data_IF_078649982691
#
_entry.id   IF_078649982691
#
_cell.length_a   1.000
_cell.length_b   1.000
_cell.length_c   1.000
_cell.angle_alpha   90.00
_cell.angle_beta   90.00
_cell.angle_gamma   90.00
#
_symmetry.space_group_name_H-M   'P 1'
#
loop_
_entity.id
_entity.type
_entity.pdbx_description
1 polymer ?
#
# COMPACT_ATOMS: atom_id res chain seq x y z
N UNK A 1 4.50 14.61 -3.32
CA UNK A 1 5.63 15.61 -3.95
C UNK A 1 7.09 14.51 -4.20
N UNK A 2 7.61 15.02 -5.37
CA UNK A 2 8.49 14.46 -5.89
C UNK A 2 10.30 14.73 -5.49
N UNK A 3 11.05 13.99 -5.06
CA UNK A 3 12.27 14.54 -4.28
C UNK A 3 13.49 13.49 -4.92
N UNK A 4 14.90 13.78 -5.20
CA UNK A 4 15.23 12.91 -5.46
C UNK A 4 16.77 12.43 -4.36
N UNK A 5 17.13 11.50 -4.13
CA UNK A 5 18.42 11.41 -3.33
C UNK A 5 18.95 10.24 -4.51
N UNK A 6 20.23 11.20 -4.77
CA UNK A 6 21.20 11.21 -6.05
C UNK A 6 21.63 10.03 -6.19
N UNK A 7 22.40 9.40 -7.00
CA UNK A 7 23.73 8.07 -6.36
C UNK A 7 24.66 8.76 -6.07
N UNK A 8 25.21 7.87 -5.84
CA UNK A 8 26.70 7.72 -5.13
C UNK A 8 28.08 8.37 -5.55
N UNK A 9 29.22 8.20 -5.44
CA UNK A 9 30.38 7.93 -6.13
C UNK A 9 30.30 6.40 -6.62
N UNK A 10 30.88 6.35 -8.17
CA UNK A 10 30.72 5.14 -9.00
C UNK A 10 29.32 4.49 -8.97
N UNK A 11 28.09 5.45 -9.08
CA UNK A 11 26.52 4.88 -8.99
C UNK A 11 25.82 3.93 -7.90
N UNK A 12 26.75 4.19 -7.00
CA UNK A 12 26.96 3.38 -5.54
C UNK A 12 25.65 3.97 -5.01
N UNK A 13 24.33 2.89 -4.37
CA UNK A 13 23.40 3.12 -3.29
C UNK A 13 23.71 3.80 -2.35
N UNK A 14 23.05 5.11 -2.15
CA UNK A 14 23.28 5.72 -0.58
C UNK A 14 22.55 5.26 0.59
N UNK A 15 21.30 4.13 0.07
CA UNK A 15 20.63 3.84 1.06
C UNK A 15 20.40 1.82 0.83
N UNK A 16 20.09 0.95 1.57
CA UNK A 16 19.67 -0.53 1.13
C UNK A 16 19.03 -0.77 -0.14
N UNK A 17 19.71 -0.87 -1.46
CA UNK A 17 19.18 -1.00 -2.71
C UNK A 17 17.92 -1.95 -2.70
N UNK A 18 18.16 -3.31 -1.69
CA UNK A 18 17.01 -4.44 -2.02
C UNK A 18 15.44 -4.22 -0.71
N UNK A 19 15.45 -2.63 -0.59
CA UNK A 19 14.29 -2.17 0.52
C UNK A 19 13.52 -1.18 -0.03
N UNK A 20 12.12 -1.26 0.85
CA UNK A 20 11.31 -0.04 0.33
C UNK A 20 11.56 0.90 1.67
N UNK A 21 12.03 1.94 1.55
CA UNK A 21 12.27 2.92 2.83
C UNK A 21 10.89 3.87 3.02
N UNK A 22 10.86 3.73 4.03
CA UNK A 22 9.60 4.49 4.55
C UNK A 22 9.83 5.60 5.73
N UNK A 23 9.99 6.80 5.81
CA UNK A 23 10.01 7.64 7.36
C UNK A 23 8.62 7.82 7.21
N UNK A 24 7.76 7.64 8.48
CA UNK A 24 6.35 7.52 8.78
C UNK A 24 6.44 8.60 9.57
N UNK A 25 5.19 9.64 9.62
CA UNK A 25 5.64 10.96 11.07
C UNK A 25 3.85 10.87 10.91
N UNK A 26 3.44 9.89 11.36
CA UNK A 26 1.66 10.43 12.12
C UNK A 26 0.27 11.11 11.14
N UNK A 27 0.39 11.67 10.72
CA UNK A 27 -0.52 13.26 9.98
C UNK A 27 0.10 12.57 7.95
N UNK A 28 1.51 12.33 8.05
CA UNK A 28 1.85 11.98 6.58
C UNK A 28 3.84 11.11 6.75
N UNK A 29 4.28 11.38 5.74
CA UNK A 29 4.74 10.12 5.39
C UNK A 29 5.69 10.38 4.00
N UNK A 30 7.28 10.27 3.94
CA UNK A 30 8.05 10.19 2.61
C UNK A 30 8.29 8.60 2.61
N UNK A 31 8.54 8.03 1.30
CA UNK A 31 9.15 6.71 0.61
C UNK A 31 10.15 6.95 0.07
N UNK A 32 10.97 6.09 -0.36
CA UNK A 32 11.86 6.12 -1.38
C UNK A 32 11.99 4.68 -1.56
N UNK A 33 11.73 4.15 -3.56
CA UNK A 33 12.18 3.16 -3.47
C UNK A 33 13.14 3.50 -4.88
N UNK A 34 14.44 2.47 -4.98
CA UNK A 34 15.69 2.23 -5.88
C UNK A 34 15.15 2.58 -7.08
N UNK A 35 16.01 3.25 -7.89
CA UNK A 35 16.27 3.13 -9.46
C UNK A 35 17.67 2.61 -9.92
N UNK A 36 17.74 1.91 -10.76
CA UNK A 36 19.16 1.12 -11.43
C UNK A 36 20.11 1.87 -11.44
N UNK A 37 20.05 2.94 -11.52
CA UNK A 37 21.58 3.65 -11.94
C UNK A 37 22.50 4.12 -10.17
N UNK A 38 21.58 3.98 -9.10
CA UNK A 38 21.60 3.84 -8.12
C UNK A 38 21.31 5.15 -7.20
N UNK A 39 20.00 5.77 -7.67
CA UNK A 39 19.41 6.85 -7.26
C UNK A 39 18.42 6.19 -6.74
N UNK A 40 17.82 6.95 -5.56
CA UNK A 40 16.25 7.09 -5.15
C UNK A 40 15.24 7.91 -5.45
N UNK A 41 14.05 7.94 -5.64
CA UNK A 41 13.01 8.58 -6.29
C UNK A 41 12.37 8.67 -4.66
N UNK A 42 12.42 9.84 -3.96
CA UNK A 42 11.68 10.01 -2.82
C UNK A 42 10.50 10.61 -2.99
N UNK A 43 9.29 10.38 -2.32
CA UNK A 43 7.66 10.70 -2.74
C UNK A 43 7.23 11.00 -1.54
N UNK A 44 7.13 12.64 -0.63
CA UNK A 44 6.35 12.64 0.14
C UNK A 44 4.70 13.01 0.22
N UNK A 45 4.11 12.60 0.89
CA UNK A 45 2.70 12.51 0.85
C UNK A 45 2.30 13.09 2.15
N UNK A 46 1.96 14.47 2.30
CA UNK A 46 1.57 15.59 2.58
C UNK A 46 0.60 16.20 2.87
N UNK A 47 -0.40 16.74 3.65
CA UNK A 47 -1.47 17.55 3.09
C UNK A 47 -1.73 18.63 3.11
N UNK A 48 -2.31 19.03 1.89
CA UNK A 48 -2.37 20.12 1.43
C UNK A 48 -2.21 21.57 2.49
N UNK A 49 -3.31 21.66 3.73
CA UNK A 49 -3.73 22.12 3.69
C UNK A 49 -3.44 21.37 5.99
N UNK A 50 -3.43 22.62 6.62
CA UNK A 50 -3.05 22.05 8.03
C UNK A 50 -2.08 22.92 8.57
N UNK A 51 -1.49 22.35 9.54
CA UNK A 51 -0.22 22.34 10.42
C UNK A 51 0.03 21.51 10.72
N UNK A 52 1.33 21.17 10.40
CA UNK A 52 1.88 21.35 9.03
C UNK A 52 1.50 20.90 7.42
N UNK A 53 1.69 21.60 6.58
CA UNK A 53 1.24 21.30 5.75
C UNK A 53 2.04 21.82 4.27
N UNK A 54 1.61 21.59 2.73
CA UNK A 54 2.24 22.02 1.71
C UNK A 54 1.91 23.55 1.66
N UNK A 55 0.49 24.23 2.31
CA UNK A 55 0.42 25.28 2.56
C UNK A 55 1.16 26.09 3.22
N UNK A 56 1.86 25.82 4.55
CA UNK A 56 2.80 25.80 5.70
C UNK A 56 4.03 26.31 4.99
N UNK A 57 4.52 25.47 4.02
CA UNK A 57 5.72 25.33 2.90
C UNK A 57 5.87 26.26 2.02
N UNK A 58 5.82 27.55 2.32
CA UNK A 58 5.83 28.85 0.79
C UNK A 58 7.05 29.22 0.91
N UNK A 59 7.88 29.34 1.32
CA UNK A 59 9.47 29.70 0.79
C UNK A 59 10.80 28.56 1.34
N UNK A 60 11.54 28.35 0.31
CA UNK A 60 13.17 28.03 0.83
C UNK A 60 13.71 27.52 2.89
N UNK A 61 13.33 28.38 3.24
CA UNK A 61 13.35 29.03 4.66
C UNK A 61 12.62 27.45 5.76
N UNK A 62 11.54 27.62 5.14
CA UNK A 62 9.91 27.47 5.87
C UNK A 62 10.25 25.49 5.57
N UNK A 63 10.73 25.39 4.48
CA UNK A 63 11.42 23.93 3.75
C UNK A 63 12.65 23.35 4.07
N UNK A 64 13.55 24.12 4.34
CA UNK A 64 14.79 23.75 4.81
C UNK A 64 14.83 23.02 6.64
N UNK A 65 14.00 24.13 7.17
CA UNK A 65 13.41 24.09 8.47
C UNK A 65 12.71 22.77 8.87
N UNK A 66 11.82 22.67 7.90
CA UNK A 66 11.02 21.39 8.20
C UNK A 66 11.18 20.10 7.97
N UNK A 67 12.19 19.81 6.93
CA UNK A 67 12.86 18.72 6.42
C UNK A 67 13.89 18.30 7.38
N UNK A 68 14.99 19.25 7.95
CA UNK A 68 15.96 19.21 9.14
C UNK A 68 15.40 19.09 10.22
N UNK A 69 13.96 19.11 10.69
CA UNK A 69 13.64 18.94 11.99
C UNK A 69 12.40 16.99 12.42
N UNK A 70 11.98 17.24 10.96
CA UNK A 70 11.44 16.09 10.66
C UNK A 70 12.06 15.11 10.00
N UNK A 71 12.98 15.35 9.01
CA UNK A 71 13.70 14.11 7.90
C UNK A 71 14.81 14.00 8.45
N UNK A 72 16.04 14.43 9.81
CA UNK A 72 16.91 14.70 9.84
C UNK A 72 18.27 13.68 9.27
N UNK A 73 17.82 12.71 9.11
CA UNK A 73 18.23 11.43 8.59
C UNK A 73 18.29 11.41 6.89
N UNK A 74 17.64 11.86 6.13
CA UNK A 74 17.15 11.89 4.83
C UNK A 74 18.24 13.25 4.42
N UNK A 75 17.83 14.11 4.88
CA UNK A 75 18.66 15.74 4.48
C UNK A 75 19.89 15.66 4.06
N UNK A 76 20.90 15.25 4.60
CA UNK A 76 21.93 14.54 3.74
C UNK A 76 22.53 14.14 3.33
N UNK A 77 21.15 12.90 2.26
CA UNK A 77 20.97 12.23 0.73
C UNK A 77 20.68 13.20 0.56
N UNK A 78 19.62 14.61 0.69
CA UNK A 78 19.26 14.96 -0.49
C UNK A 78 19.72 16.59 -0.78
N UNK A 79 20.82 16.48 -1.73
CA UNK A 79 21.36 17.83 -2.02
C UNK A 79 20.78 19.20 -2.99
N UNK A 80 19.96 18.17 -3.62
CA UNK A 80 18.62 18.77 -4.95
C UNK A 80 17.66 19.20 -4.16
N UNK A 81 17.07 19.26 -2.23
CA UNK A 81 15.99 18.80 -1.98
C UNK A 81 15.08 20.77 -2.28
N UNK A 82 15.89 21.36 -1.98
CA UNK A 82 14.72 23.10 -1.91
C UNK A 82 14.89 23.19 -4.07
N UNK A 83 15.57 22.59 -4.82
CA UNK A 83 15.20 22.41 -6.12
C UNK A 83 14.23 21.54 -6.92
N UNK A 84 14.14 20.46 -6.03
CA UNK A 84 13.71 19.27 -6.70
C UNK A 84 11.82 20.06 -5.98
N UNK A 85 11.79 21.06 -4.94
CA UNK A 85 10.55 20.80 -4.34
C UNK A 85 10.06 22.28 -5.09
N UNK A 86 10.80 22.98 -5.22
CA UNK A 86 10.67 24.24 -5.69
C UNK A 86 10.04 23.86 -7.56
N UNK A 87 10.59 22.67 -8.14
CA UNK A 87 10.69 22.99 -9.71
C UNK A 87 9.62 21.53 -9.86
N UNK A 88 9.00 20.61 -9.11
CA UNK A 88 8.50 19.14 -9.25
C UNK A 88 7.13 19.87 -8.57
N UNK A 89 5.87 19.51 -9.35
CA UNK A 89 4.40 20.18 -9.48
C UNK A 89 3.89 19.34 -8.17
N UNK A 90 2.81 19.98 -7.03
CA UNK A 90 2.35 19.02 -6.32
C UNK A 90 1.40 18.35 -7.01
N UNK A 91 1.01 17.35 -6.98
CA UNK A 91 -0.11 16.14 -7.33
C UNK A 91 -1.33 16.44 -5.98
N UNK A 92 -2.21 15.73 -6.32
CA UNK A 92 -3.31 15.16 -5.71
C UNK A 92 -3.29 13.74 -6.09
N UNK A 93 -4.08 12.92 -5.24
CA UNK A 93 -4.55 11.80 -5.25
C UNK A 93 -5.99 11.43 -4.60
N UNK A 94 -6.13 10.50 -5.43
CA UNK A 94 -7.51 10.33 -5.16
C UNK A 94 -8.43 8.88 -5.67
N UNK A 95 -9.18 8.48 -5.02
CA UNK A 95 -9.93 6.98 -5.43
C UNK A 95 -11.00 7.45 -6.11
N UNK A 96 -11.46 6.67 -7.36
CA UNK A 96 -12.57 7.24 -8.06
C UNK A 96 -13.05 5.39 -8.50
N UNK A 97 -14.80 5.51 -7.76
CA UNK A 97 -15.50 4.51 -7.45
C UNK A 97 -16.54 4.76 -8.65
N UNK A 98 -16.36 3.74 -9.88
CA UNK A 98 -17.67 3.86 -10.61
C UNK A 98 -18.36 2.34 -11.26
N UNK A 99 -19.68 2.64 -11.39
CA UNK A 99 -20.71 1.33 -11.75
C UNK A 99 -21.76 2.09 -12.54
N UNK A 100 -22.06 0.92 -14.03
CA UNK A 100 -21.53 0.32 -14.35
C UNK A 100 -20.19 0.70 -15.45
N UNK A 101 -19.63 -0.52 -15.72
CA UNK A 101 -18.28 -0.27 -16.61
C UNK A 101 -18.16 -0.59 -17.85
N UNK A 102 -20.03 -0.87 -18.29
CA UNK A 102 -20.00 -1.47 -19.41
C UNK A 102 -21.19 -0.46 -19.35
N UNK A 103 -20.91 0.21 -20.82
CA UNK A 103 -22.17 0.91 -21.76
C UNK A 103 -22.10 0.57 -23.65
N UNK A 104 -23.06 -0.01 -24.03
CA UNK A 104 -23.00 -0.67 -25.54
C UNK A 104 -22.30 -0.99 -25.57
N UNK A 105 -20.89 -0.69 -26.78
CA UNK A 105 -19.65 -1.48 -26.66
C UNK A 105 -18.60 -0.82 -26.26
N UNK A 106 -18.54 0.04 -24.86
CA UNK A 106 -17.58 0.34 -24.44
C UNK A 106 -17.28 -0.23 -22.94
N UNK A 107 -16.28 -0.75 -23.16
CA UNK A 107 -16.00 -1.09 -21.51
C UNK A 107 -14.84 -0.05 -20.88
N UNK A 108 -14.81 -0.05 -19.34
CA UNK A 108 -13.89 0.89 -18.85
C UNK A 108 -12.72 -0.25 -18.05
N UNK A 109 -11.72 -0.07 -17.75
CA UNK A 109 -10.55 -1.18 -17.31
C UNK A 109 -9.27 -0.10 -16.69
N UNK A 110 -8.89 -0.58 -15.89
CA UNK A 110 -7.56 -0.05 -14.96
C UNK A 110 -8.07 1.62 -14.37
N UNK A 111 -7.57 2.22 -14.00
CA UNK A 111 -7.54 3.52 -13.60
C UNK A 111 -9.42 4.30 -14.16
N UNK A 112 -9.48 4.03 -15.26
CA UNK A 112 -10.28 4.59 -15.80
C UNK A 112 -11.57 4.04 -15.00
N UNK A 113 -11.42 3.21 -14.84
CA UNK A 113 -12.54 1.68 -14.09
C UNK A 113 -12.07 2.31 -12.47
N UNK A 114 -11.28 2.15 -11.65
CA UNK A 114 -10.91 2.08 -10.50
C UNK A 114 -9.58 2.78 -10.08
N UNK A 115 -9.47 4.07 -10.46
CA UNK A 115 -8.55 4.81 -10.00
C UNK A 115 -8.04 4.70 -8.34
N UNK A 116 -7.19 4.03 -7.73
CA UNK A 116 -7.11 3.80 -6.14
C UNK A 116 -5.56 5.07 -5.81
N UNK A 117 -5.76 4.77 -4.57
CA UNK A 117 -4.28 5.86 -4.11
C UNK A 117 -3.31 4.37 -4.00
N UNK A 118 -2.18 5.49 -3.99
CA UNK A 118 -0.74 4.46 -4.32
C UNK A 118 -0.28 3.68 -2.83
N UNK A 119 -0.93 3.47 -1.94
CA UNK A 119 -0.51 3.14 -0.68
C UNK A 119 -0.38 1.56 -0.52
N UNK A 120 -0.89 0.98 -1.63
CA UNK A 120 -0.53 -0.24 -1.90
C UNK A 120 0.29 -0.77 -2.44
N UNK A 121 0.81 -0.26 -3.60
CA UNK A 121 1.27 -0.18 -5.07
C UNK A 121 0.84 -0.87 -5.92
N UNK A 122 -0.47 -1.26 -5.91
CA UNK A 122 -1.35 -2.02 -6.68
C UNK A 122 -2.37 -1.58 -8.05
N UNK A 123 -2.52 0.08 -8.28
CA UNK A 123 -2.75 0.63 -9.29
C UNK A 123 -2.66 -0.05 -10.57
N UNK A 124 -1.37 -0.10 -11.10
CA UNK A 124 -1.16 -0.95 -12.21
C UNK A 124 -1.15 -2.66 -12.34
N UNK A 125 -0.56 -3.24 -10.95
CA UNK A 125 -0.99 -4.57 -11.35
C UNK A 125 -2.69 -5.26 -10.93
N UNK A 126 -3.29 -3.76 -10.76
CA UNK A 126 -4.83 -4.15 -10.81
C UNK A 126 -5.61 -4.61 -12.12
N UNK A 127 -5.05 -3.51 -12.61
CA UNK A 127 -5.05 -3.30 -14.28
C UNK A 127 -4.69 -3.92 -14.99
N UNK A 128 -3.54 -4.49 -14.70
CA UNK A 128 -2.73 -5.60 -15.60
C UNK A 128 -3.47 -6.98 -15.88
N UNK A 129 -3.95 -7.24 -13.86
CA UNK A 129 -5.22 -8.26 -13.72
C UNK A 129 -6.34 -8.05 -14.37
N UNK A 130 -6.69 -6.70 -14.71
CA UNK A 130 -7.97 -6.56 -15.84
C UNK A 130 -8.02 -7.05 -16.91
N UNK A 131 -6.59 -6.55 -17.59
CA UNK A 131 -6.36 -7.28 -19.11
C UNK A 131 -6.43 -8.95 -18.84
N UNK A 132 -5.87 -9.98 -18.39
CA UNK A 132 -5.79 -11.13 -18.06
C UNK A 132 -6.85 -11.63 -17.86
N UNK A 133 -7.85 -11.23 -16.90
CA UNK A 133 -8.88 -11.59 -16.86
C UNK A 133 -9.76 -11.53 -17.72
N UNK A 134 -9.51 -10.23 -18.32
CA UNK A 134 -10.35 -9.73 -19.78
C UNK A 134 -10.23 -11.00 -20.82
N UNK A 135 -8.87 -11.03 -21.14
CA UNK A 135 -8.79 -12.00 -21.81
C UNK A 135 -9.07 -13.15 -22.01
N UNK A 136 -9.08 -13.87 -20.45
CA UNK A 136 -9.43 -15.33 -20.50
C UNK A 136 -11.12 -15.08 -20.52
N UNK A 137 -11.85 -14.09 -19.86
CA UNK A 137 -13.21 -14.28 -20.34
C UNK A 137 -13.44 -14.20 -21.82
N UNK A 138 -12.86 -13.23 -22.48
CA UNK A 138 -13.34 -13.47 -24.27
C UNK A 138 -13.13 -15.01 -24.83
N UNK A 139 -11.52 -15.82 -24.22
CA UNK A 139 -11.32 -17.43 -24.74
C UNK A 139 -12.38 -17.90 -24.17
N UNK A 140 -12.88 -17.80 -23.08
CA UNK A 140 -14.20 -18.98 -22.17
C UNK A 140 -15.53 -18.40 -23.06
N UNK A 141 -15.55 -17.11 -23.70
CA UNK A 141 -16.46 -16.82 -24.22
C UNK A 141 -16.67 -16.54 -26.26
N UNK A 142 -15.58 -17.60 -26.82
CA UNK A 142 -15.51 -17.28 -27.92
C UNK A 142 -15.47 -15.74 -28.52
N UNK A 143 -15.01 -14.87 -27.99
CA UNK A 143 -14.89 -13.48 -27.99
C UNK A 143 -15.99 -12.77 -28.26
N UNK A 144 -17.19 -13.81 -27.90
CA UNK A 144 -19.17 -12.67 -27.91
C UNK A 144 -18.78 -11.53 -26.34
N UNK A 145 -17.95 -10.49 -26.88
CA UNK A 145 -17.74 -9.12 -26.08
C UNK A 145 -18.95 -8.82 -25.25
N UNK A 146 -20.46 -8.76 -26.04
CA UNK A 146 -21.61 -9.14 -25.39
C UNK A 146 -21.80 -9.21 -23.75
N UNK A 147 -21.63 -10.62 -23.53
CA UNK A 147 -21.55 -11.41 -22.72
C UNK A 147 -19.91 -11.43 -21.81
N UNK A 148 -18.88 -11.35 -22.09
CA UNK A 148 -17.76 -10.94 -21.75
C UNK A 148 -17.43 -9.65 -20.69
N UNK A 149 -17.68 -8.55 -21.73
CA UNK A 149 -17.99 -7.57 -20.93
C UNK A 149 -18.71 -7.72 -19.85
N UNK A 150 -19.84 -8.09 -20.11
CA UNK A 150 -20.91 -8.04 -18.66
C UNK A 150 -20.20 -9.16 -17.66
N UNK A 151 -19.77 -10.16 -18.17
CA UNK A 151 -19.30 -11.36 -16.64
C UNK A 151 -17.80 -10.04 -16.22
N UNK A 152 -16.92 -9.23 -16.75
CA UNK A 152 -15.86 -9.12 -16.51
C UNK A 152 -16.42 -7.98 -15.05
N UNK A 153 -17.01 -6.58 -15.97
CA UNK A 153 -17.18 -5.88 -14.64
C UNK A 153 -17.95 -6.19 -13.29
N UNK A 154 -18.91 -7.68 -13.72
CA UNK A 154 -18.96 -8.07 -12.28
C UNK A 154 -18.76 -8.68 -11.59
N UNK A 155 -17.57 -9.35 -11.92
CA UNK A 155 -16.38 -10.40 -11.48
C UNK A 155 -15.58 -9.41 -11.08
N UNK A 156 -14.83 -8.71 -11.47
CA UNK A 156 -13.67 -7.59 -11.38
C UNK A 156 -13.88 -6.37 -10.12
N UNK A 157 -15.30 -5.55 -9.99
CA UNK A 157 -16.00 -4.65 -9.37
C UNK A 157 -15.60 -5.07 -7.92
N UNK A 158 -16.30 -6.21 -7.11
CA UNK A 158 -15.87 -6.70 -6.20
C UNK A 158 -14.21 -6.60 -5.80
N UNK A 159 -13.36 -7.10 -6.30
CA UNK A 159 -11.98 -6.98 -6.01
C UNK A 159 -11.36 -5.34 -6.17
N UNK A 160 -11.89 -4.55 -6.94
CA UNK A 160 -11.77 -3.29 -6.88
C UNK A 160 -11.86 -2.43 -6.43
N UNK A 161 -13.26 -2.74 -5.62
CA UNK A 161 -13.15 -1.92 -4.39
C UNK A 161 -12.39 -2.80 -3.17
N UNK A 162 -12.31 -3.83 -2.87
CA UNK A 162 -11.93 -4.41 -2.21
C UNK A 162 -10.30 -3.74 -2.02
N UNK A 163 -9.60 -3.55 -3.44
CA UNK A 163 -7.92 -2.56 -3.22
C UNK A 163 -8.03 -1.45 -2.89
N UNK A 164 -9.21 -1.05 -3.39
CA UNK A 164 -9.49 0.49 -3.32
C UNK A 164 -9.66 0.61 -1.73
N UNK A 165 -10.05 -0.20 -0.94
CA UNK A 165 -10.18 -0.17 0.57
C UNK A 165 -8.74 -0.10 1.31
N UNK A 166 -8.41 -1.61 0.69
CA UNK A 166 -7.58 -2.14 0.99
C UNK A 166 -6.13 -1.18 0.81
N UNK A 167 -6.02 -0.16 -0.47
CA UNK A 167 -5.40 1.04 -0.48
C UNK A 167 -5.26 2.25 0.86
N UNK A 168 -6.34 2.53 1.37
CA UNK A 168 -6.90 3.38 1.96
C UNK A 168 -6.59 2.66 3.57
N UNK A 169 -6.62 1.69 3.90
CA UNK A 169 -6.33 1.19 5.14
C UNK A 169 -4.94 1.00 5.27
N UNK A 170 -3.89 0.73 4.40
CA UNK A 170 -2.70 0.69 4.27
C UNK A 170 -1.73 1.94 4.38
N UNK A 171 -2.51 2.93 4.50
CA UNK A 171 -2.16 4.66 4.36
C UNK A 171 -2.32 4.70 5.43
N UNK A 172 -3.34 4.37 6.21
CA UNK A 172 -3.79 4.40 8.19
C UNK A 172 -2.42 3.40 8.33
N UNK A 173 -2.39 2.24 8.54
CA UNK A 173 -1.22 1.02 8.82
C UNK A 173 0.48 2.05 8.86
N UNK A 174 0.88 2.21 7.72
CA UNK A 174 1.60 2.65 7.41
C UNK A 174 2.67 4.10 8.30
N UNK A 175 1.15 4.92 8.54
CA UNK A 175 1.25 6.20 8.78
C UNK A 175 1.08 6.20 10.25
N UNK A 176 0.54 5.35 10.71
CA UNK A 176 -0.24 5.42 12.41
C UNK A 176 0.64 4.51 13.23
N UNK A 177 1.06 3.37 12.99
CA UNK A 177 0.82 2.05 14.03
C UNK A 177 2.17 1.41 13.72
N UNK A 178 2.87 1.85 12.73
CA UNK A 178 4.69 1.17 12.89
C UNK A 178 5.26 1.41 14.10
N UNK A 179 4.88 2.32 15.06
CA UNK A 179 5.51 3.23 16.57
C UNK A 179 5.83 2.30 17.59
N UNK A 180 4.09 1.76 17.61
CA UNK A 180 3.34 1.17 18.33
C UNK A 180 3.28 -0.09 19.10
N UNK A 181 3.46 -0.15 20.15
CA UNK A 181 3.96 -1.91 20.69
C UNK A 181 2.90 -2.59 20.79
N UNK A 182 2.02 -2.28 20.61
CA UNK A 182 0.76 -3.34 20.44
C UNK A 182 0.41 -3.94 18.85
N UNK A 183 0.82 -2.78 18.39
CA UNK A 183 0.65 -3.36 16.73
C UNK A 183 2.20 -4.21 16.23
N UNK A 184 2.97 -3.82 16.83
CA UNK A 184 4.36 -4.45 16.70
C UNK A 184 4.66 -6.12 17.41
N UNK A 185 3.48 -6.17 18.77
CA UNK A 185 3.34 -7.62 19.12
C UNK A 185 2.38 -7.75 18.51
N UNK A 186 1.33 -7.40 17.72
CA UNK A 186 0.07 -7.90 16.98
C UNK A 186 1.03 -8.68 15.51
N UNK A 187 1.67 -7.86 15.13
CA UNK A 187 2.78 -8.42 13.78
C UNK A 187 3.47 -9.48 14.69
N UNK A 188 3.82 -9.55 15.49
CA UNK A 188 5.18 -10.97 15.95
C UNK A 188 4.34 -12.31 16.33
N UNK A 189 2.67 -11.78 16.95
CA UNK A 189 1.56 -12.91 16.86
C UNK A 189 1.68 -13.41 15.28
N UNK A 190 1.25 -12.66 14.56
CA UNK A 190 0.73 -13.05 13.42
C UNK A 190 1.58 -13.73 12.31
N UNK A 191 3.14 -13.16 12.46
CA UNK A 191 3.91 -13.62 11.92
C UNK A 191 4.16 -15.63 12.40
N UNK A 192 4.24 -15.46 14.14
CA UNK A 192 4.44 -17.07 14.38
C UNK A 192 3.36 -17.67 13.81
N UNK A 193 2.21 -17.40 14.13
CA UNK A 193 0.51 -18.14 13.23
C UNK A 193 1.57 -18.21 12.21
N UNK A 194 1.40 -17.59 11.05
CA UNK A 194 1.75 -17.97 9.74
C UNK A 194 3.19 -18.87 9.74
N UNK A 195 4.00 -18.93 10.50
CA UNK A 195 5.04 -19.38 10.45
C UNK A 195 5.16 -21.40 10.78
N UNK A 196 4.26 -21.07 11.68
CA UNK A 196 3.16 -22.63 12.39
C UNK A 196 2.10 -23.19 11.51
N UNK A 197 1.42 -22.06 10.98
CA UNK A 197 0.78 -22.65 9.78
C UNK A 197 0.25 -21.72 8.45
N UNK A 198 1.43 -21.97 8.04
CA UNK A 198 1.78 -21.22 6.61
C UNK A 198 0.39 -21.06 5.59
N UNK A 199 -0.28 -22.54 5.28
CA UNK A 199 -1.05 -22.48 4.44
C UNK A 199 -2.64 -21.86 5.18
N UNK A 200 -2.57 -21.80 6.17
CA UNK A 200 -4.07 -21.32 7.22
C UNK A 200 -4.22 -20.14 7.33
N UNK A 201 -2.90 -19.41 7.73
CA UNK A 201 -2.53 -17.97 8.19
C UNK A 201 -1.60 -17.37 7.59
N UNK A 202 -2.42 -16.84 6.57
CA UNK A 202 -1.45 -16.12 5.34
C UNK A 202 -2.01 -14.70 5.50
N UNK A 203 -0.64 -13.93 6.03
CA UNK A 203 -1.37 -12.71 6.18
C UNK A 203 -1.18 -11.49 4.89
N UNK A 204 -2.26 -10.72 4.64
CA UNK A 204 -3.08 -10.00 4.43
C UNK A 204 -2.45 -9.27 3.15
N UNK A 205 -1.16 -8.72 3.23
CA UNK A 205 0.05 -8.29 2.43
C UNK A 205 0.35 -9.27 1.61
N UNK A 206 0.46 -10.48 2.05
CA UNK A 206 0.90 -11.55 0.89
C UNK A 206 0.25 -12.09 0.55
N UNK A 207 -0.99 -12.22 1.06
CA UNK A 207 -2.78 -12.87 -0.11
C UNK A 207 -2.15 -11.65 -1.44
N UNK A 208 -2.24 -10.10 -1.17
CA UNK A 208 -2.45 -9.31 -2.22
C UNK A 208 -1.34 -9.09 -3.03
N UNK A 209 0.00 -9.16 -2.30
CA UNK A 209 0.99 -8.75 -3.36
C UNK A 209 2.03 -10.36 -3.83
N UNK A 210 1.99 -11.51 -2.91
CA UNK A 210 2.48 -12.48 -3.76
C UNK A 210 1.37 -13.75 -4.16
N UNK A 211 0.15 -13.46 -4.29
CA UNK A 211 -0.76 -14.48 -4.60
C UNK A 211 -1.56 -14.08 -5.90
N UNK A 212 -1.59 -14.81 -6.82
CA UNK A 212 -1.57 -14.40 -7.93
C UNK A 212 -3.57 -15.19 -8.25
N UNK A 213 -4.05 -15.79 -7.52
CA UNK A 213 -5.20 -16.89 -7.71
C UNK A 213 -6.06 -16.27 -5.91
N UNK A 214 -5.34 -15.76 -5.28
CA UNK A 214 -6.46 -15.25 -4.41
C UNK A 214 -7.12 -13.63 -5.02
N UNK A 215 -8.33 -13.81 -4.47
CA UNK A 215 -9.00 -12.26 -5.11
C UNK A 215 -8.53 -11.53 -4.08
N UNK A 216 -8.79 -9.96 -4.61
CA UNK A 216 -8.96 -8.89 -3.70
C UNK A 216 -9.79 -8.90 -2.57
N UNK A 217 -11.30 -9.23 -3.31
CA UNK A 217 -12.21 -9.54 -1.95
C UNK A 217 -11.82 -10.11 -1.05
N UNK A 218 -11.50 -11.80 -1.99
CA UNK A 218 -11.05 -12.92 -0.64
C UNK A 218 -10.19 -12.37 0.48
N UNK A 219 -8.98 -11.54 0.01
CA UNK A 219 -8.05 -11.40 0.71
C UNK A 219 -8.32 -10.08 1.85
N UNK A 220 -9.08 -9.26 1.27
CA UNK A 220 -9.73 -8.69 2.49
C UNK A 220 -10.96 -9.36 3.27
N UNK A 221 -11.66 -10.07 2.78
CA UNK A 221 -12.69 -11.00 4.06
C UNK A 221 -11.70 -11.47 4.56
N UNK A 222 -10.94 -11.94 4.48
CA UNK A 222 -10.06 -12.91 5.07
C UNK A 222 -9.12 -12.61 6.13
N UNK A 223 -8.70 -11.16 5.74
CA UNK A 223 -8.00 -10.16 6.43
C UNK A 223 -9.08 -9.65 7.39
N UNK A 224 -10.23 -9.24 7.30
CA UNK A 224 -10.70 -8.70 8.16
C UNK A 224 -11.18 -9.81 9.38
N UNK A 225 -11.16 -11.19 8.98
CA UNK A 225 -11.63 -12.07 10.10
C UNK A 225 -10.10 -12.61 11.08
N UNK A 226 -8.88 -12.37 10.15
CA UNK A 226 -8.04 -12.91 11.10
C UNK A 226 -7.62 -11.09 11.97
N UNK A 227 -8.09 -10.18 11.39
CA UNK A 227 -8.50 -8.84 12.29
C UNK A 227 -8.72 -8.72 13.31
N UNK A 228 -10.34 -9.69 13.48
CA UNK A 228 -11.59 -9.83 14.80
C UNK A 228 -10.99 -10.23 15.30
N UNK A 229 -10.37 -12.12 14.80
CA UNK A 229 -9.30 -12.96 15.91
C UNK A 229 -8.74 -12.25 16.66
N UNK A 230 -7.34 -11.43 16.37
CA UNK A 230 -6.68 -11.07 16.74
C UNK A 230 -6.93 -9.76 17.54
N UNK A 231 -7.84 -9.31 17.38
CA UNK A 231 -8.17 -8.13 18.32
C UNK A 231 -8.94 -9.11 19.74
N UNK A 232 -9.52 -10.06 19.17
CA UNK A 232 -9.76 -10.62 20.50
C UNK A 232 -8.22 -11.39 21.46
N UNK A 233 -7.29 -12.07 20.68
CA UNK A 233 -5.77 -12.70 21.42
C UNK A 233 -5.76 -11.19 21.76
N UNK A 234 -5.39 -10.15 21.58
CA UNK A 234 -4.84 -8.83 22.00
C UNK A 234 -5.52 -8.48 23.47
N UNK A 235 -6.60 -8.55 23.56
CA UNK A 235 -7.65 -8.29 25.16
C UNK A 235 -7.09 -9.11 26.20
N UNK A 236 -6.20 -9.93 26.02
CA UNK A 236 -5.66 -11.16 26.88
C UNK A 236 -5.03 -10.50 27.73
N UNK A 237 -5.49 -10.76 29.03
CA UNK A 237 -4.17 -10.34 30.24
C UNK A 237 -2.75 -11.31 30.28
N UNK A 238 -1.87 -9.91 30.31
CA UNK A 238 -0.78 -10.12 30.13
C UNK A 238 -0.14 -10.46 29.02
N UNK A 239 -0.85 -10.53 27.97
CA UNK A 239 -0.54 -10.78 26.20
C UNK A 239 0.90 -10.07 26.18
N UNK A 240 1.32 -9.17 26.78
CA UNK A 240 3.18 -8.59 26.38
C UNK A 240 4.01 -9.77 26.47
N UNK A 241 3.79 -9.89 27.74
CA UNK A 241 4.74 -11.31 28.95
C UNK A 241 4.13 -12.54 28.52
N UNK A 242 3.32 -13.03 27.82
CA UNK A 242 2.52 -14.25 27.55
C UNK A 242 2.51 -15.00 26.30
N UNK A 243 2.40 -14.25 25.50
CA UNK A 243 2.00 -14.40 23.98
C UNK A 243 2.38 -15.74 23.52
N UNK A 244 3.79 -15.77 24.01
CA UNK A 244 4.31 -16.91 23.29
C UNK A 244 3.96 -18.52 23.86
N UNK A 245 2.78 -18.47 25.03
CA UNK A 245 1.79 -19.85 25.42
C UNK A 245 1.02 -19.49 24.36
N UNK A 246 0.37 -18.92 23.77
CA UNK A 246 -0.93 -18.52 23.43
C UNK A 246 -0.83 -19.87 22.87
N UNK A 247 -2.07 -20.84 22.51
CA UNK A 247 -3.01 -21.85 21.84
C UNK A 247 -2.75 -21.03 20.47
N UNK A 248 -1.83 -21.32 19.78
CA UNK A 248 -1.81 -21.57 18.29
C UNK A 248 -2.86 -21.80 17.71
N UNK A 249 -3.34 -23.39 17.93
CA UNK A 249 -3.73 -24.15 16.73
C UNK A 249 -5.38 -23.62 16.91
N UNK A 250 -5.80 -23.09 18.69
CA UNK A 250 -7.24 -23.11 18.73
C UNK A 250 -7.07 -21.48 18.02
N UNK A 251 -6.28 -20.94 18.05
CA UNK A 251 -6.46 -19.06 17.05
C UNK A 251 -6.73 -19.69 15.72
N UNK A 252 -6.09 -20.71 14.82
CA UNK A 252 -6.08 -21.09 13.75
C UNK A 252 -7.56 -21.72 13.38
N UNK A 253 -7.56 -22.14 14.24
CA UNK A 253 -8.88 -22.95 14.21
C UNK A 253 -10.20 -21.78 13.79
N UNK A 254 -10.12 -20.83 14.32
CA UNK A 254 -11.17 -20.02 13.72
C UNK A 254 -11.78 -19.74 12.33
N UNK A 255 -10.29 -19.34 11.46
CA UNK A 255 -10.45 -19.09 10.05
C UNK A 255 -10.97 -20.49 9.61
#
# INVERSE_FOLDING_TARGET
KELTIPPGRDHSFLLEKHALHIWPRESFMMIALPNPEGSFTCTLFFPFEGDPSFRTLGDQSSIETFFRSTFPDAVPLMPTLLDDFEANPTSSLVTVRCYPWVKNKTLLIGDAAHAIVPFYGQGMNAGFEDCRILNDLLDKYSDNWDVAMNEFQLLRKPDAEAIADLALDNFIEMRDLVADEDFLLRKKIEARLHEMYPDRWIPQYSMVTFHDRIRYSDARRIGQKQKSIMDDVMKRTGIHENWESLDFESIVKQL
#
